data_IF_390004459486
#
_entry.id   IF_390004459486
#
_cell.length_a   1.000
_cell.length_b   1.000
_cell.length_c   1.000
_cell.angle_alpha   90.00
_cell.angle_beta   90.00
_cell.angle_gamma   90.00
#
_symmetry.space_group_name_H-M   'P 1'
#
loop_
_entity.id
_entity.type
_entity.pdbx_description
1 polymer ?
#
# COMPACT_ATOMS: atom_id res chain seq x y z
N UNK A 1 13.60 -8.38 -46.90
CA UNK A 1 13.84 -7.10 -46.04
C UNK A 1 13.54 -6.76 -44.73
N UNK A 2 14.74 -7.15 -43.44
CA UNK A 2 14.41 -7.85 -42.24
C UNK A 2 15.15 -6.60 -41.55
N UNK A 3 14.64 -5.85 -40.65
CA UNK A 3 14.77 -5.19 -39.07
C UNK A 3 14.01 -5.18 -38.04
N UNK A 4 14.45 -5.48 -36.76
CA UNK A 4 15.23 -6.42 -35.84
C UNK A 4 14.64 -6.59 -34.54
N UNK A 5 15.06 -7.60 -33.98
CA UNK A 5 14.09 -7.72 -32.28
C UNK A 5 14.61 -7.08 -31.75
N UNK A 6 13.92 -6.35 -30.95
CA UNK A 6 13.83 -4.93 -29.42
C UNK A 6 13.84 -6.04 -28.29
N UNK A 7 13.57 -7.15 -27.78
CA UNK A 7 14.19 -7.71 -27.17
C UNK A 7 15.22 -7.17 -25.83
N UNK A 8 16.01 -6.24 -25.29
CA UNK A 8 16.71 -6.37 -24.70
C UNK A 8 16.88 -5.24 -23.50
N UNK A 9 15.71 -4.14 -23.70
CA UNK A 9 14.97 -3.83 -22.38
C UNK A 9 14.95 -4.20 -20.93
N UNK A 10 15.64 -4.96 -20.11
CA UNK A 10 15.09 -5.83 -19.04
C UNK A 10 15.91 -4.86 -18.08
N UNK A 11 14.86 -3.71 -17.38
CA UNK A 11 15.29 -2.69 -16.16
C UNK A 11 14.22 -2.00 -15.86
N UNK A 12 12.95 -2.49 -16.72
CA UNK A 12 11.72 -1.36 -16.36
C UNK A 12 10.68 -1.82 -15.46
N UNK A 13 10.75 -2.14 -14.39
CA UNK A 13 9.90 -3.08 -13.20
C UNK A 13 9.72 -2.02 -12.14
N UNK A 14 9.36 -0.89 -12.19
CA UNK A 14 8.39 0.18 -11.01
C UNK A 14 7.69 1.21 -11.85
N UNK A 15 6.73 0.76 -12.78
CA UNK A 15 5.83 1.77 -13.17
C UNK A 15 4.87 0.53 -14.13
N UNK A 16 4.93 -0.62 -14.50
CA UNK A 16 4.29 -1.35 -14.76
C UNK A 16 3.05 -1.45 -13.67
N UNK A 17 1.98 -0.38 -13.91
CA UNK A 17 0.53 -1.11 -13.26
C UNK A 17 -0.22 -2.27 -14.15
N UNK A 18 -0.46 -2.67 -13.19
CA UNK A 18 -0.63 -4.82 -13.25
C UNK A 18 -1.32 -5.00 -13.93
N UNK A 19 -1.36 -6.44 -14.77
CA UNK A 19 -1.82 -7.01 -15.96
C UNK A 19 -3.41 -6.67 -15.98
N UNK A 20 -4.11 -6.34 -15.16
CA UNK A 20 -5.35 -5.81 -14.92
C UNK A 20 -5.43 -4.83 -14.85
N UNK A 21 -4.62 -3.71 -14.84
CA UNK A 21 -5.09 -2.19 -14.89
C UNK A 21 -5.29 -1.28 -16.32
N UNK A 22 -4.59 -1.65 -17.07
CA UNK A 22 -4.85 -1.13 -18.52
C UNK A 22 -3.91 0.38 -18.37
N UNK A 23 -4.91 0.97 -19.44
CA UNK A 23 -4.76 2.37 -19.17
C UNK A 23 -5.05 3.49 -18.34
N UNK A 24 -6.41 2.51 -17.72
CA UNK A 24 -6.38 3.23 -16.66
C UNK A 24 -6.13 2.99 -15.26
N UNK A 25 -5.28 2.27 -15.41
CA UNK A 25 -4.13 1.77 -13.84
C UNK A 25 -3.24 3.15 -14.64
N UNK A 26 -2.78 3.20 -15.65
CA UNK A 26 -1.74 4.07 -16.47
C UNK A 26 -2.36 5.38 -16.12
N UNK A 27 -3.37 6.23 -16.38
CA UNK A 27 -3.79 7.34 -15.96
C UNK A 27 -3.67 7.57 -14.22
N UNK A 28 -4.30 6.50 -13.60
CA UNK A 28 -4.10 6.91 -12.21
C UNK A 28 -2.79 6.71 -11.75
N UNK A 29 -1.88 6.36 -12.14
CA UNK A 29 -0.36 6.01 -11.48
C UNK A 29 -0.07 7.64 -11.81
N UNK A 30 0.06 8.02 -13.00
CA UNK A 30 0.19 9.54 -13.63
C UNK A 30 -0.55 10.32 -12.69
N UNK A 31 -1.17 10.61 -12.17
CA UNK A 31 -2.54 11.48 -11.41
C UNK A 31 -1.40 11.70 -9.79
N UNK A 32 -1.25 10.57 -9.33
CA UNK A 32 -0.21 10.54 -8.56
C UNK A 32 1.07 10.90 -8.52
N UNK A 33 1.56 10.45 -9.74
CA UNK A 33 3.21 11.04 -10.44
C UNK A 33 3.20 13.00 -10.11
N UNK A 34 1.86 13.13 -10.81
CA UNK A 34 1.64 14.64 -10.79
C UNK A 34 1.91 15.49 -9.45
N UNK A 35 0.54 14.79 -8.66
CA UNK A 35 0.08 15.18 -7.35
C UNK A 35 1.81 14.98 -6.22
N UNK A 36 2.55 14.24 -6.37
CA UNK A 36 3.36 13.66 -5.49
C UNK A 36 4.87 13.88 -5.78
N UNK A 37 4.97 13.98 -7.06
CA UNK A 37 6.43 14.46 -7.80
C UNK A 37 6.64 16.07 -8.36
N UNK A 38 5.54 16.08 -8.78
CA UNK A 38 5.52 17.40 -10.33
C UNK A 38 5.32 18.69 -8.93
N UNK A 39 3.91 18.70 -8.28
CA UNK A 39 3.77 19.85 -7.53
C UNK A 39 4.10 20.04 -6.11
N UNK A 40 5.30 18.84 -5.72
CA UNK A 40 5.79 18.75 -4.58
C UNK A 40 6.95 19.47 -5.08
N UNK A 41 8.02 19.69 -6.15
CA UNK A 41 9.22 19.40 -6.73
C UNK A 41 10.09 18.25 -6.33
N UNK A 42 9.47 17.21 -5.89
CA UNK A 42 9.98 15.55 -6.19
C UNK A 42 10.74 15.57 -7.32
N UNK A 43 11.52 14.52 -6.88
CA UNK A 43 11.97 13.62 -8.24
C UNK A 43 11.13 12.65 -8.34
N UNK A 44 10.57 12.46 -10.15
CA UNK A 44 9.32 12.03 -10.89
C UNK A 44 10.04 10.73 -12.02
N UNK A 45 9.34 9.80 -11.92
CA UNK A 45 9.59 8.54 -13.25
C UNK A 45 11.32 8.40 -13.00
N UNK A 46 11.66 8.23 -14.09
CA UNK A 46 13.55 7.56 -13.92
C UNK A 46 14.00 8.20 -13.02
N UNK A 47 13.96 9.27 -12.43
CA UNK A 47 14.87 10.15 -11.62
C UNK A 47 14.94 9.39 -10.35
N UNK A 48 13.51 8.99 -10.19
CA UNK A 48 13.05 8.44 -8.53
C UNK A 48 14.41 7.10 -8.50
N UNK A 49 14.75 7.57 -7.36
CA UNK A 49 16.41 6.52 -6.96
C UNK A 49 15.07 4.87 -6.55
N UNK A 50 16.18 3.64 -6.88
CA UNK A 50 15.79 2.65 -6.70
C UNK A 50 15.40 2.18 -4.79
N UNK A 51 14.72 1.73 -4.78
CA UNK A 51 14.60 0.77 -2.94
C UNK A 51 15.50 0.60 -3.29
N UNK A 52 16.34 0.51 -1.96
CA UNK A 52 17.36 0.24 -1.39
C UNK A 52 18.36 0.34 -2.27
N UNK A 53 18.63 1.73 -2.59
CA UNK A 53 19.86 1.94 -2.97
C UNK A 53 20.15 3.20 -1.99
N UNK A 54 21.23 3.55 -1.51
CA UNK A 54 21.40 4.42 -0.46
C UNK A 54 22.50 5.54 -1.06
N UNK A 55 22.75 5.55 -2.40
CA UNK A 55 23.49 6.38 -3.21
C UNK A 55 23.70 7.54 -3.28
N UNK A 56 22.32 8.00 -3.43
CA UNK A 56 21.38 9.29 -3.27
C UNK A 56 20.36 9.34 -2.32
N UNK A 57 19.77 10.48 -1.47
CA UNK A 57 18.74 11.19 -0.64
C UNK A 57 17.46 9.97 -1.32
N UNK A 58 16.25 10.17 -0.53
CA UNK A 58 15.07 10.28 -1.58
C UNK A 58 14.26 11.56 -1.05
N UNK A 59 14.53 11.70 -2.55
CA UNK A 59 13.53 13.17 -3.10
C UNK A 59 12.30 12.03 -3.27
N UNK A 60 11.38 11.94 -2.62
CA UNK A 60 10.07 11.67 -2.36
C UNK A 60 9.25 12.54 -2.10
N UNK A 61 8.04 13.05 -2.97
CA UNK A 61 7.47 14.04 -2.65
C UNK A 61 5.76 13.34 -2.13
N UNK A 62 5.24 14.04 -0.88
CA UNK A 62 3.56 13.23 -0.68
C UNK A 62 3.21 14.45 -0.05
N UNK A 63 1.83 14.05 -1.35
CA UNK A 63 1.10 14.93 -1.20
C UNK A 63 -0.77 14.11 -0.26
N UNK A 64 -1.56 15.12 0.61
CA UNK A 64 -2.10 14.64 2.02
C UNK A 64 -3.69 15.40 1.26
N UNK A 65 -4.58 15.13 1.11
CA UNK A 65 -5.87 15.54 0.64
C UNK A 65 -7.06 15.05 2.14
N UNK A 66 -7.38 16.32 2.72
CA UNK A 66 -8.07 16.15 3.78
C UNK A 66 -9.67 17.50 3.25
N UNK A 67 -10.71 16.56 3.36
CA UNK A 67 -11.90 17.34 2.39
C UNK A 67 -12.97 17.22 4.16
N UNK A 68 -13.69 18.34 4.58
CA UNK A 68 -14.62 18.24 5.24
C UNK A 68 -15.90 18.02 4.84
N UNK A 69 -16.63 17.40 5.09
CA UNK A 69 -17.61 16.40 4.32
C UNK A 69 -18.83 17.68 5.28
N UNK A 70 -18.35 18.71 6.33
CA UNK A 70 -19.85 19.16 6.82
C UNK A 70 -19.68 20.94 5.76
N UNK A 71 -18.99 20.67 4.67
CA UNK A 71 -18.58 21.77 3.75
C UNK A 71 -19.48 21.57 2.32
N UNK A 72 -19.82 20.34 2.28
CA UNK A 72 -20.86 19.57 1.64
C UNK A 72 -22.34 19.49 2.11
N UNK A 73 -23.04 18.43 1.33
CA UNK A 73 -24.53 17.80 1.61
C UNK A 73 -24.44 17.55 3.25
N UNK A 74 -25.56 17.19 3.66
CA UNK A 74 -26.07 17.11 5.06
C UNK A 74 -26.27 15.16 4.88
N UNK A 75 -26.04 15.32 6.20
CA UNK A 75 -26.29 13.80 6.13
C UNK A 75 -25.03 12.66 5.82
N UNK A 76 -23.80 12.98 5.28
CA UNK A 76 -22.60 12.32 4.76
C UNK A 76 -22.60 11.06 5.57
N UNK A 77 -22.51 11.39 6.71
CA UNK A 77 -21.69 9.65 7.71
C UNK A 77 -23.44 8.52 7.55
N UNK A 78 -24.56 8.98 6.96
CA UNK A 78 -25.83 8.43 7.13
C UNK A 78 -25.37 7.65 5.61
N UNK A 79 -25.40 8.89 4.45
CA UNK A 79 -25.31 7.89 3.48
C UNK A 79 -23.98 7.42 3.04
N UNK A 80 -22.92 7.53 3.91
CA UNK A 80 -21.93 6.78 3.17
C UNK A 80 -21.91 5.31 4.31
N UNK A 81 -22.67 5.10 5.41
CA UNK A 81 -22.78 4.20 6.04
C UNK A 81 -24.04 2.94 5.30
N UNK A 82 -25.12 3.90 4.54
CA UNK A 82 -25.80 3.29 3.83
C UNK A 82 -25.28 2.75 2.69
N UNK A 83 -24.34 3.79 1.55
CA UNK A 83 -23.81 3.24 0.36
C UNK A 83 -22.39 1.88 1.04
N UNK A 84 -22.21 1.70 1.81
CA UNK A 84 -20.98 0.67 2.27
C UNK A 84 -21.60 -0.52 2.54
N UNK A 85 -22.65 -0.16 3.48
CA UNK A 85 -23.84 -1.76 3.53
C UNK A 85 -24.52 -1.94 2.40
N UNK A 86 -25.09 -1.24 1.16
CA UNK A 86 -24.96 -1.90 0.02
C UNK A 86 -24.38 -2.59 -0.71
N UNK A 87 -23.02 -2.26 -0.70
CA UNK A 87 -21.87 -2.91 -1.11
C UNK A 87 -21.27 -4.43 -0.69
N UNK A 88 -21.31 -4.32 0.87
CA UNK A 88 -20.78 -5.46 1.36
C UNK A 88 -22.48 -6.42 1.31
N UNK A 89 -23.87 -6.19 0.88
CA UNK A 89 -24.95 -7.05 0.99
C UNK A 89 -25.07 -7.18 -0.32
N UNK A 90 -24.22 -6.81 -1.37
CA UNK A 90 -24.66 -7.77 -3.11
C UNK A 90 -24.24 -9.13 -2.79
N UNK A 91 -24.57 -9.18 -4.02
CA UNK A 91 -24.86 -11.40 -4.12
C UNK A 91 -23.29 -11.64 -4.38
N UNK A 92 -22.56 -12.33 -3.63
CA UNK A 92 -20.89 -12.65 -3.82
C UNK A 92 -21.41 -13.69 -5.19
N UNK A 93 -20.05 -13.58 -5.99
CA UNK A 93 -19.83 -14.71 -6.89
C UNK A 93 -19.67 -16.21 -6.82
N UNK A 94 -19.15 -15.80 -5.58
CA UNK A 94 -18.78 -17.35 -4.48
C UNK A 94 -19.66 -17.27 -3.51
N UNK A 95 -20.45 -18.29 -3.47
CA UNK A 95 -21.28 -18.18 -2.11
C UNK A 95 -20.67 -18.25 -0.53
N UNK A 96 -19.07 -18.37 -0.69
CA UNK A 96 -18.49 -19.24 0.15
C UNK A 96 -17.47 -18.06 0.62
N UNK A 97 -17.28 -16.75 -0.24
CA UNK A 97 -17.01 -15.82 -0.14
C UNK A 97 -17.69 -14.28 0.04
N UNK A 98 -17.64 -13.67 0.81
CA UNK A 98 -18.72 -12.53 1.19
C UNK A 98 -18.25 -11.22 0.29
N UNK A 99 -18.92 -10.37 -0.09
CA UNK A 99 -18.47 -8.86 -0.60
C UNK A 99 -17.71 -8.25 0.42
N UNK A 100 -16.40 -7.52 0.48
CA UNK A 100 -15.65 -7.43 1.26
C UNK A 100 -15.60 -5.94 0.79
N UNK A 101 -15.27 -4.89 1.34
CA UNK A 101 -14.83 -3.63 1.24
C UNK A 101 -13.78 -2.88 1.47
N UNK A 102 -12.59 -2.02 1.35
CA UNK A 102 -11.47 -1.68 1.48
C UNK A 102 -11.78 -0.72 3.19
N UNK A 103 -10.79 -1.53 4.40
CA UNK A 103 -10.80 -1.72 5.33
C UNK A 103 -11.41 -3.27 5.99
N UNK A 104 -12.14 -3.45 5.61
CA UNK A 104 -12.57 -4.61 6.59
C UNK A 104 -11.60 -5.63 6.77
N UNK A 105 -10.42 -6.56 5.90
CA UNK A 105 -9.09 -7.04 6.14
C UNK A 105 -8.25 -6.10 6.96
N UNK A 106 -7.85 -5.50 7.22
CA UNK A 106 -7.47 -4.39 7.80
C UNK A 106 -8.06 -4.54 9.77
N UNK A 107 -9.56 -4.32 9.60
CA UNK A 107 -10.21 -4.88 10.86
C UNK A 107 -10.28 -5.79 11.25
N UNK A 108 -10.52 -7.04 10.72
CA UNK A 108 -10.11 -8.14 10.92
C UNK A 108 -8.38 -9.01 11.77
N UNK A 109 -7.79 -7.73 10.87
CA UNK A 109 -6.47 -7.90 11.57
C UNK A 109 -5.84 -7.58 12.44
N UNK A 110 -6.09 -6.52 12.68
CA UNK A 110 -6.47 -5.28 14.07
C UNK A 110 -7.07 -6.35 15.27
N UNK A 111 -8.40 -6.48 14.89
CA UNK A 111 -9.15 -7.85 16.14
C UNK A 111 -8.35 -8.78 16.52
N UNK A 112 -7.56 -9.55 15.31
CA UNK A 112 -6.84 -10.66 15.56
C UNK A 112 -5.65 -10.19 16.66
N UNK A 113 -4.90 -8.83 16.13
CA UNK A 113 -3.56 -8.49 16.90
C UNK A 113 -4.24 -8.31 18.57
N UNK A 114 -5.30 -7.28 18.76
CA UNK A 114 -6.36 -7.39 20.22
C UNK A 114 -6.27 -8.81 20.62
N UNK A 115 -6.51 -9.69 20.36
CA UNK A 115 -7.16 -11.46 20.62
C UNK A 115 -5.98 -12.40 21.12
N UNK A 116 -4.74 -11.63 20.36
CA UNK A 116 -3.41 -12.02 20.56
C UNK A 116 -2.66 -11.59 21.74
N UNK A 117 -3.05 -10.14 21.70
CA UNK A 117 -2.38 -9.39 22.88
C UNK A 117 -1.16 -9.04 22.00
N UNK A 118 -0.72 -8.50 20.98
CA UNK A 118 0.32 -8.75 20.06
C UNK A 118 0.49 -8.59 18.96
N UNK A 119 1.45 -8.40 17.74
CA UNK A 119 1.18 -8.62 16.61
C UNK A 119 2.05 -9.86 16.29
N UNK A 120 1.22 -10.91 15.36
CA UNK A 120 2.33 -12.09 15.12
C UNK A 120 3.50 -11.71 14.45
N UNK A 121 4.67 -12.02 13.97
CA UNK A 121 5.49 -12.05 13.31
C UNK A 121 6.60 -13.28 12.78
N UNK A 122 6.94 -13.57 11.72
CA UNK A 122 7.70 -14.57 11.62
C UNK A 122 9.17 -14.60 12.35
N UNK A 123 9.33 -16.11 12.14
CA UNK A 123 10.86 -16.15 13.38
C UNK A 123 11.84 -15.64 13.31
N UNK A 124 12.25 -15.69 11.42
CA UNK A 124 13.05 -15.23 10.55
C UNK A 124 13.96 -13.74 11.41
N UNK A 125 12.19 -12.85 11.11
CA UNK A 125 12.39 -11.86 11.54
C UNK A 125 12.62 -11.21 12.99
N UNK A 126 12.26 -11.85 13.79
CA UNK A 126 11.92 -11.80 15.30
C UNK A 126 14.26 -12.30 15.07
N UNK A 127 14.79 -13.21 15.04
CA UNK A 127 16.01 -13.21 14.88
C UNK A 127 17.02 -12.50 14.17
N UNK A 128 16.23 -11.68 12.91
CA UNK A 128 16.97 -10.65 12.54
C UNK A 128 17.43 -9.31 13.34
N UNK A 129 16.05 -9.37 14.10
CA UNK A 129 15.85 -7.81 14.96
C UNK A 129 16.42 -8.19 16.33
N UNK A 130 16.87 -9.09 16.73
CA UNK A 130 17.88 -9.70 17.97
C UNK A 130 19.19 -9.64 17.23
N UNK A 131 19.18 -9.91 16.53
CA UNK A 131 20.70 -9.43 15.92
C UNK A 131 20.96 -8.16 15.45
N UNK A 132 20.10 -7.31 15.08
CA UNK A 132 20.25 -5.99 15.44
C UNK A 132 20.20 -5.45 16.40
N UNK A 133 19.37 -5.47 17.58
CA UNK A 133 19.45 -5.61 19.24
C UNK A 133 20.56 -5.64 19.61
N UNK A 134 21.35 -6.70 19.50
CA UNK A 134 22.36 -6.65 20.30
C UNK A 134 23.72 -6.03 19.51
N UNK A 135 23.85 -5.59 17.77
CA UNK A 135 24.71 -4.79 17.22
C UNK A 135 24.80 -3.23 17.63
N UNK A 136 22.99 -3.17 18.05
CA UNK A 136 22.83 -1.49 18.69
C UNK A 136 22.76 -1.32 19.62
N UNK A 137 23.10 -2.73 20.94
CA UNK A 137 23.46 -2.79 21.91
C UNK A 137 21.93 -2.29 22.99
N UNK A 138 20.51 -2.89 22.49
CA UNK A 138 19.40 -2.38 22.58
C UNK A 138 18.47 -3.24 23.02
N UNK A 139 17.70 -3.30 24.19
CA UNK A 139 17.31 -4.44 24.81
C UNK A 139 16.35 -5.21 23.58
N UNK A 140 16.18 -6.55 23.92
CA UNK A 140 15.20 -7.41 22.69
C UNK A 140 13.65 -6.96 23.15
N UNK A 141 13.12 -7.49 21.78
CA UNK A 141 11.58 -7.45 21.61
C UNK A 141 11.10 -8.07 22.94
N UNK A 142 10.34 -8.42 23.92
CA UNK A 142 9.26 -9.12 25.02
C UNK A 142 8.38 -9.66 23.89
N UNK A 143 8.70 -11.55 23.67
CA UNK A 143 8.44 -12.43 22.80
C UNK A 143 6.89 -12.62 23.90
N UNK A 144 5.38 -12.24 23.44
CA UNK A 144 4.21 -12.69 24.59
C UNK A 144 4.06 -14.21 24.80
N UNK A 145 4.01 -14.67 23.32
CA UNK A 145 3.40 -15.90 22.88
C UNK A 145 4.01 -16.68 21.55
N UNK A 146 4.42 -17.58 21.83
CA UNK A 146 4.87 -18.68 20.50
C UNK A 146 3.39 -19.60 20.33
N UNK A 147 3.34 -18.85 18.67
CA UNK A 147 1.99 -18.98 18.09
C UNK A 147 2.41 -20.68 17.47
#
# INVERSE_FOLDING_TARGET
MIPIKRNQFHLYYNFYCSKQGGYKGYGLGMLVEILCGIIADAAFGPNVRRWLSTDKPANLGQSFLAIDPKAFAPGFEQRLSEYVNIMRNLPPVDSQKPVVVPGDFEREHMTECDELGGIPYPPVLIESLNRLADQLKVDKMKIIKIL
#
